data_IF_983772230171
#
_entry.id   IF_983772230171
#
_cell.length_a   1.000
_cell.length_b   1.000
_cell.length_c   1.000
_cell.angle_alpha   90.00
_cell.angle_beta   90.00
_cell.angle_gamma   90.00
#
_symmetry.space_group_name_H-M   'P 1'
#
loop_
_entity.id
_entity.type
_entity.pdbx_description
1 polymer ?
#
# COMPACT_ATOMS: atom_id res chain seq x y z
N UNK A 1 -25.58 -51.45 35.34
CA UNK A 1 -25.53 -50.22 35.39
C UNK A 1 -24.64 -49.47 34.13
N UNK A 2 -25.37 -49.20 33.45
CA UNK A 2 -25.02 -48.97 32.30
C UNK A 2 -23.65 -47.37 32.45
N UNK A 3 -22.57 -47.61 32.02
CA UNK A 3 -21.51 -46.74 31.81
C UNK A 3 -22.02 -45.57 30.27
N UNK A 4 -22.38 -44.59 30.75
CA UNK A 4 -22.43 -43.95 29.36
C UNK A 4 -21.56 -43.05 29.28
N UNK A 5 -20.30 -43.19 28.08
CA UNK A 5 -19.55 -42.51 27.42
C UNK A 5 -19.38 -41.44 27.13
N UNK A 6 -19.53 -39.93 27.95
CA UNK A 6 -19.38 -38.94 27.30
C UNK A 6 -17.73 -38.50 26.72
N UNK A 7 -18.03 -38.15 25.35
CA UNK A 7 -17.32 -37.69 24.53
C UNK A 7 -17.07 -35.86 24.33
N UNK A 8 -16.25 -35.65 24.50
CA UNK A 8 -15.63 -34.38 24.93
C UNK A 8 -15.18 -33.85 23.75
N UNK A 9 -16.36 -33.57 22.91
CA UNK A 9 -15.94 -32.78 21.46
C UNK A 9 -15.21 -31.18 21.63
N UNK A 10 -13.55 -31.68 21.58
CA UNK A 10 -12.92 -29.70 21.88
C UNK A 10 -13.52 -29.17 20.23
N UNK A 11 -13.80 -28.15 20.26
CA UNK A 11 -13.90 -27.06 19.47
C UNK A 11 -12.71 -26.32 19.19
N UNK A 12 -11.79 -26.70 18.43
CA UNK A 12 -10.62 -25.58 18.11
C UNK A 12 -11.48 -24.69 17.47
N UNK A 13 -11.36 -23.59 18.41
CA UNK A 13 -11.78 -22.02 17.52
C UNK A 13 -10.49 -21.90 16.43
N UNK A 14 -10.35 -21.99 15.27
CA UNK A 14 -9.31 -20.99 14.40
C UNK A 14 -9.99 -19.78 14.18
N UNK A 15 -9.02 -19.16 14.95
CA UNK A 15 -8.94 -17.41 14.88
C UNK A 15 -8.51 -17.21 13.50
N UNK A 16 -10.02 -16.76 12.79
CA UNK A 16 -9.77 -16.03 10.98
C UNK A 16 -9.06 -14.71 11.43
N UNK A 17 -7.57 -15.06 11.00
CA UNK A 17 -7.35 -13.69 10.77
C UNK A 17 -7.95 -12.87 9.72
N UNK A 18 -8.69 -11.51 9.83
CA UNK A 18 -8.58 -10.80 8.80
C UNK A 18 -7.98 -10.39 7.61
N UNK A 19 -8.28 -11.14 6.37
CA UNK A 19 -7.31 -10.86 4.95
C UNK A 19 -8.23 -10.42 4.73
N UNK A 20 -7.86 -9.14 3.57
CA UNK A 20 -7.96 -8.55 2.83
C UNK A 20 -7.95 -9.21 1.56
N UNK A 21 -9.02 -9.09 0.97
CA UNK A 21 -9.57 -9.48 -0.74
C UNK A 21 -9.93 -8.27 -1.46
N UNK A 22 -8.82 -8.46 -2.44
CA UNK A 22 -9.28 -7.88 -3.92
C UNK A 22 -10.49 -8.10 -3.98
N UNK A 23 -10.98 -6.88 -4.79
CA UNK A 23 -11.92 -6.74 -5.51
C UNK A 23 -12.15 -5.65 -6.24
N UNK A 24 -11.94 -5.95 -8.10
CA UNK A 24 -11.50 -5.29 -9.29
C UNK A 24 -12.89 -4.41 -9.33
N UNK A 25 -12.76 -2.91 -9.24
CA UNK A 25 -14.13 -2.35 -9.64
C UNK A 25 -14.13 -1.16 -10.66
N UNK A 26 -13.84 -1.02 -11.16
CA UNK A 26 -13.33 -0.83 -12.42
C UNK A 26 -11.42 -0.66 -13.06
N UNK A 27 -11.91 -1.60 -14.44
CA UNK A 27 -11.22 -1.88 -15.17
C UNK A 27 -10.47 -0.75 -16.20
N UNK A 28 -9.28 -0.94 -17.60
CA UNK A 28 -9.31 -0.13 -18.40
C UNK A 28 -9.63 -0.22 -19.73
N UNK A 29 -9.61 0.52 -20.49
CA UNK A 29 -9.97 0.90 -21.79
C UNK A 29 -8.74 -0.01 -23.17
N UNK A 30 -8.92 -0.98 -23.57
CA UNK A 30 -7.33 -1.66 -23.99
C UNK A 30 -6.35 -2.28 -23.50
N UNK A 31 -6.54 -2.87 -22.56
CA UNK A 31 -5.28 -3.19 -21.66
C UNK A 31 -4.48 -4.10 -22.72
N UNK A 32 -3.32 -4.39 -22.04
CA UNK A 32 -2.23 -5.29 -22.99
C UNK A 32 -2.62 -6.80 -22.90
N UNK A 33 -2.76 -7.26 -23.70
CA UNK A 33 -3.68 -8.75 -24.15
C UNK A 33 -1.92 -9.55 -23.64
N UNK A 34 -2.17 -10.45 -22.66
CA UNK A 34 -1.17 -11.19 -22.09
C UNK A 34 -1.99 -12.78 -21.97
N UNK A 35 -1.18 -13.54 -22.62
CA UNK A 35 -1.42 -15.16 -22.06
C UNK A 35 -0.06 -15.53 -21.04
N UNK A 36 -0.93 -16.12 -19.79
CA UNK A 36 -0.06 -16.64 -18.66
C UNK A 36 -0.42 -18.09 -18.51
N UNK A 37 0.43 -19.12 -18.37
CA UNK A 37 0.11 -20.52 -18.87
C UNK A 37 0.35 -21.20 -17.50
N UNK A 38 -0.52 -21.74 -17.09
CA UNK A 38 -0.62 -22.54 -15.67
C UNK A 38 1.12 -23.19 -15.42
N UNK A 39 2.14 -22.68 -14.80
CA UNK A 39 3.07 -23.27 -14.57
C UNK A 39 3.18 -24.69 -14.58
N UNK A 40 3.76 -25.64 -15.40
CA UNK A 40 4.24 -27.05 -15.26
C UNK A 40 4.49 -27.57 -13.58
N UNK A 41 3.99 -28.58 -13.00
CA UNK A 41 4.07 -28.94 -11.87
C UNK A 41 4.97 -29.95 -11.98
N UNK A 42 6.66 -30.53 -11.68
CA UNK A 42 7.15 -31.52 -11.36
C UNK A 42 7.02 -32.00 -10.24
N UNK A 43 6.61 -32.40 -9.42
CA UNK A 43 7.09 -32.77 -7.90
C UNK A 43 6.06 -33.53 -7.14
N UNK A 44 6.31 -33.84 -6.10
CA UNK A 44 5.20 -34.74 -5.44
C UNK A 44 4.52 -33.63 -4.31
N UNK A 45 2.94 -33.89 -4.11
CA UNK A 45 1.94 -33.53 -3.46
C UNK A 45 0.96 -32.13 -3.94
N UNK A 46 0.73 -31.16 -3.11
CA UNK A 46 0.22 -30.39 -3.70
C UNK A 46 0.68 -28.95 -3.41
N UNK A 47 0.96 -27.48 -4.21
CA UNK A 47 1.87 -26.78 -3.92
C UNK A 47 0.88 -25.71 -2.71
N UNK A 48 1.28 -25.02 -1.90
CA UNK A 48 0.53 -24.37 -0.99
C UNK A 48 0.03 -23.02 -1.65
N UNK A 49 0.92 -22.21 -2.81
CA UNK A 49 0.44 -21.43 -3.55
C UNK A 49 0.43 -21.42 -5.27
N UNK A 50 -0.38 -20.81 -6.02
CA UNK A 50 -0.13 -21.06 -7.42
C UNK A 50 0.25 -19.77 -8.09
N UNK A 51 1.54 -19.88 -8.80
CA UNK A 51 2.51 -19.02 -8.83
C UNK A 51 1.92 -18.33 -10.02
N UNK A 52 1.51 -19.07 -11.11
CA UNK A 52 0.66 -18.21 -12.36
C UNK A 52 0.04 -17.49 -12.15
N UNK A 53 -1.84 -18.35 -11.46
CA UNK A 53 -1.92 -17.43 -10.31
C UNK A 53 -2.14 -15.91 -10.15
N UNK A 54 -1.10 -15.99 -8.87
CA UNK A 54 -0.37 -14.81 -8.59
C UNK A 54 0.41 -13.54 -9.62
N UNK A 55 1.01 -14.06 -10.52
CA UNK A 55 1.24 -13.28 -11.62
C UNK A 55 0.63 -13.04 -12.41
N UNK A 56 -1.23 -13.49 -12.75
CA UNK A 56 -2.27 -13.11 -13.40
C UNK A 56 -2.91 -12.07 -12.33
N UNK A 57 -3.23 -12.43 -11.02
CA UNK A 57 -3.96 -11.08 -10.29
C UNK A 57 -2.58 -9.83 -10.11
N UNK A 58 -1.55 -10.21 -9.80
CA UNK A 58 -0.71 -9.01 -9.70
C UNK A 58 -1.02 -7.98 -11.12
N UNK A 59 -0.92 -8.66 -12.12
CA UNK A 59 -0.94 -8.12 -13.40
C UNK A 59 -2.43 -7.28 -13.64
N UNK A 60 -3.33 -8.00 -13.62
CA UNK A 60 -5.30 -7.30 -13.55
C UNK A 60 -5.36 -6.21 -12.70
N UNK A 61 -4.56 -6.27 -11.41
CA UNK A 61 -4.85 -5.56 -10.42
C UNK A 61 -4.20 -4.06 -10.78
N UNK A 62 -3.77 -3.90 -11.20
CA UNK A 62 -2.71 -2.48 -11.60
C UNK A 62 -3.55 -1.99 -13.20
N UNK A 63 -3.91 -2.92 -13.82
CA UNK A 63 -5.07 -2.85 -14.39
C UNK A 63 -4.59 -2.29 -16.12
N UNK A 64 -3.55 -2.28 -16.01
CA UNK A 64 -2.82 -2.31 -17.40
C UNK A 64 -2.46 -4.01 -18.41
N UNK A 65 -2.92 -4.70 -17.40
CA UNK A 65 -3.10 -6.13 -18.67
C UNK A 65 -4.38 -6.78 -18.45
N UNK A 66 -4.74 -7.66 -19.33
CA UNK A 66 -5.61 -8.86 -19.35
C UNK A 66 -5.04 -9.54 -19.67
N UNK A 67 -5.37 -11.02 -19.06
CA UNK A 67 -5.11 -12.29 -19.23
C UNK A 67 -6.02 -13.06 -20.06
N UNK A 68 -5.77 -13.98 -20.84
CA UNK A 68 -6.52 -15.25 -21.39
C UNK A 68 -6.89 -16.33 -20.69
N UNK A 69 -7.82 -16.64 -20.32
CA UNK A 69 -8.25 -17.83 -19.61
C UNK A 69 -7.50 -19.08 -19.91
N UNK A 70 -7.21 -20.07 -19.00
CA UNK A 70 -6.34 -20.69 -19.29
C UNK A 70 -7.62 -21.72 -20.53
N UNK A 71 -8.87 -21.95 -20.14
CA UNK A 71 -9.66 -22.53 -20.82
C UNK A 71 -9.85 -22.45 -22.44
N UNK A 72 -9.19 -20.88 -22.61
CA UNK A 72 -9.53 -20.61 -24.27
C UNK A 72 -7.87 -20.91 -24.84
N UNK A 73 -7.20 -20.95 -23.85
CA UNK A 73 -5.69 -21.20 -24.56
C UNK A 73 -5.64 -22.53 -25.45
N UNK A 74 -4.89 -22.70 -27.00
CA UNK A 74 -4.41 -23.34 -27.41
C UNK A 74 -3.79 -24.50 -27.47
N UNK A 75 -3.16 -24.42 -26.29
CA UNK A 75 -1.94 -25.47 -25.81
C UNK A 75 -1.26 -24.80 -24.39
N UNK A 76 -0.87 -25.48 -23.70
CA UNK A 76 -0.41 -25.20 -22.40
C UNK A 76 1.20 -25.80 -22.28
N UNK A 77 2.29 -24.82 -23.02
CA UNK A 77 3.48 -24.96 -22.94
C UNK A 77 4.26 -25.00 -21.63
N UNK A 78 5.17 -25.67 -21.25
CA UNK A 78 6.33 -25.31 -20.42
C UNK A 78 7.48 -25.21 -20.41
N UNK A 79 7.68 -25.07 -21.68
CA UNK A 79 9.36 -24.63 -22.42
C UNK A 79 9.01 -24.31 -23.61
N UNK A 80 10.55 -23.59 -23.70
CA UNK A 80 10.40 -22.34 -25.21
C UNK A 80 10.13 -23.44 -26.29
N UNK A 81 10.69 -24.34 -26.27
CA UNK A 81 10.48 -25.69 -27.68
C UNK A 81 8.83 -25.75 -28.17
N UNK A 82 8.22 -25.85 -26.26
CA UNK A 82 7.09 -26.38 -27.45
C UNK A 82 6.01 -25.02 -27.39
N UNK A 83 6.51 -23.94 -27.40
CA UNK A 83 5.98 -22.31 -28.07
C UNK A 83 6.05 -22.57 -29.54
N UNK A 84 4.51 -22.24 -29.79
CA UNK A 84 4.00 -21.76 -31.41
C UNK A 84 3.65 -20.28 -31.65
N UNK A 85 4.49 -19.29 -31.81
CA UNK A 85 4.38 -18.18 -31.57
C UNK A 85 2.55 -17.62 -32.35
N UNK A 86 2.96 -18.55 -33.64
CA UNK A 86 1.45 -18.03 -34.50
C UNK A 86 0.05 -18.34 -33.84
N UNK A 87 0.13 -19.44 -32.95
CA UNK A 87 -1.45 -19.73 -32.25
C UNK A 87 -1.71 -18.80 -31.37
N UNK A 88 -0.90 -18.23 -30.28
CA UNK A 88 -0.66 -17.11 -29.42
C UNK A 88 -1.32 -15.84 -30.37
N UNK A 89 -0.77 -15.56 -31.78
CA UNK A 89 -1.00 -14.35 -32.31
C UNK A 89 -2.61 -14.43 -33.21
N UNK A 90 -3.36 -15.96 -32.86
CA UNK A 90 -4.08 -15.93 -33.29
C UNK A 90 -5.36 -15.82 -32.10
N UNK A 91 -5.28 -16.11 -31.33
CA UNK A 91 -5.80 -15.84 -29.99
C UNK A 91 -5.41 -13.72 -29.49
N UNK A 92 -5.04 -13.40 -30.86
CA UNK A 92 -4.74 -11.98 -30.24
C UNK A 92 -3.93 -11.67 -28.71
N UNK A 93 -3.13 -12.38 -28.62
CA UNK A 93 -2.05 -12.28 -27.78
C UNK A 93 -0.43 -11.67 -27.95
N UNK A 94 -0.60 -10.34 -27.16
CA UNK A 94 0.79 -9.64 -27.71
C UNK A 94 2.37 -10.48 -26.86
N UNK A 95 1.87 -10.64 -25.52
CA UNK A 95 2.67 -11.42 -24.85
C UNK A 95 2.22 -12.31 -24.26
N UNK A 96 3.64 -13.58 -24.05
CA UNK A 96 3.13 -14.92 -23.43
C UNK A 96 3.92 -15.16 -22.28
N UNK A 97 3.65 -15.59 -21.25
CA UNK A 97 4.57 -15.74 -19.93
C UNK A 97 4.21 -17.25 -19.70
N UNK A 98 5.53 -18.45 -19.29
CA UNK A 98 5.10 -19.51 -19.45
C UNK A 98 5.84 -20.14 -18.54
N UNK A 99 5.70 -21.21 -17.52
CA UNK A 99 6.79 -21.86 -16.57
C UNK A 99 6.64 -22.98 -16.20
N UNK A 100 7.59 -23.62 -15.72
CA UNK A 100 7.23 -24.47 -14.83
C UNK A 100 8.23 -24.94 -13.24
N UNK A 101 7.83 -25.47 -12.37
CA UNK A 101 7.73 -25.24 -10.55
C UNK A 101 8.59 -26.62 -10.49
N UNK A 102 9.92 -27.23 -10.28
CA UNK A 102 10.28 -28.59 -9.67
C UNK A 102 10.72 -28.59 -8.58
N UNK A 103 10.18 -29.61 -7.72
CA UNK A 103 10.34 -29.70 -6.54
C UNK A 103 11.09 -31.19 -5.70
N UNK A 104 12.35 -31.58 -5.61
CA UNK A 104 13.07 -32.85 -5.42
C UNK A 104 12.15 -33.34 -4.07
N UNK A 105 11.61 -34.70 -4.39
CA UNK A 105 10.72 -35.35 -2.78
C UNK A 105 11.77 -34.93 -1.43
N UNK A 106 11.01 -34.42 -0.59
CA UNK A 106 11.08 -34.47 0.77
C UNK A 106 12.23 -33.04 0.92
N UNK A 107 12.72 -31.80 0.04
CA UNK A 107 12.75 -31.38 -0.30
C UNK A 107 11.90 -30.12 0.48
N UNK A 108 12.28 -29.02 1.32
CA UNK A 108 11.56 -27.87 1.22
C UNK A 108 11.88 -26.57 -0.08
N UNK A 109 13.23 -26.70 -0.81
CA UNK A 109 13.29 -26.11 -1.53
C UNK A 109 12.46 -26.35 -3.17
N UNK A 110 12.52 -25.62 -3.61
CA UNK A 110 11.51 -25.27 -4.85
C UNK A 110 12.16 -24.46 -6.01
N UNK A 111 12.55 -25.12 -7.07
CA UNK A 111 12.86 -24.19 -8.06
C UNK A 111 11.79 -24.09 -9.74
N UNK A 112 11.54 -22.26 -9.48
CA UNK A 112 10.66 -21.56 -10.55
C UNK A 112 11.40 -21.11 -11.70
N UNK A 113 11.30 -22.25 -12.88
CA UNK A 113 11.32 -21.99 -14.10
C UNK A 113 10.28 -20.75 -14.74
N UNK A 114 10.50 -19.84 -14.87
CA UNK A 114 9.84 -19.13 -15.83
C UNK A 114 10.36 -18.44 -16.90
N UNK A 115 10.03 -18.02 -18.32
CA UNK A 115 10.19 -17.51 -19.47
C UNK A 115 9.16 -16.83 -20.11
N UNK A 116 9.75 -15.43 -20.12
CA UNK A 116 8.75 -14.11 -20.95
C UNK A 116 9.29 -13.77 -21.89
N UNK A 117 8.13 -13.91 -23.13
CA UNK A 117 8.15 -13.89 -24.70
C UNK A 117 7.40 -12.58 -24.89
N UNK A 118 7.71 -11.75 -26.49
CA UNK A 118 7.00 -10.98 -27.04
C UNK A 118 6.50 -12.02 -28.17
N UNK A 119 4.91 -12.04 -28.36
CA UNK A 119 4.77 -12.99 -29.50
C UNK A 119 4.46 -12.30 -30.33
N UNK A 120 4.63 -10.91 -31.22
CA UNK A 120 4.58 -10.19 -32.44
C UNK A 120 6.12 -10.17 -32.60
N UNK A 121 7.06 -10.18 -32.02
CA UNK A 121 8.43 -10.12 -32.09
C UNK A 121 9.74 -11.42 -32.26
N UNK A 122 8.56 -12.28 -31.46
CA UNK A 122 8.91 -13.98 -31.86
C UNK A 122 10.31 -14.00 -31.22
N UNK A 123 10.03 -13.43 -29.78
CA UNK A 123 11.37 -13.14 -29.11
C UNK A 123 11.41 -13.31 -27.70
N UNK A 124 12.22 -14.38 -26.89
CA UNK A 124 12.13 -14.36 -25.85
C UNK A 124 12.75 -12.72 -25.09
N UNK A 125 11.93 -12.32 -23.81
CA UNK A 125 12.36 -11.07 -23.34
C UNK A 125 13.02 -11.18 -22.03
N UNK A 126 12.52 -12.41 -21.54
CA UNK A 126 13.15 -12.70 -20.28
C UNK A 126 13.01 -14.47 -19.94
N UNK A 127 13.91 -15.03 -18.87
CA UNK A 127 14.09 -16.36 -18.46
C UNK A 127 14.79 -16.71 -17.49
N UNK A 128 14.61 -16.74 -16.18
CA UNK A 128 14.84 -17.63 -15.39
C UNK A 128 14.67 -18.53 -14.53
N UNK A 129 15.76 -18.93 -13.86
CA UNK A 129 15.40 -20.27 -12.62
C UNK A 129 15.39 -19.43 -11.02
N UNK A 130 14.47 -19.76 -10.24
CA UNK A 130 14.33 -18.89 -8.79
C UNK A 130 14.55 -19.88 -7.83
N UNK A 131 14.98 -19.89 -6.97
CA UNK A 131 15.23 -21.23 -6.29
C UNK A 131 14.58 -20.28 -4.65
N UNK A 132 13.78 -20.82 -4.16
CA UNK A 132 13.26 -20.32 -2.75
C UNK A 132 12.58 -22.04 -2.06
N UNK A 133 12.21 -21.15 -0.68
CA UNK A 133 11.33 -22.45 -0.11
C UNK A 133 9.76 -22.34 -0.40
N UNK A 134 9.13 -23.93 -0.52
CA UNK A 134 7.68 -24.17 -0.56
C UNK A 134 7.05 -22.56 -0.45
N UNK A 135 7.43 -22.08 1.02
CA UNK A 135 6.69 -20.61 1.64
C UNK A 135 6.79 -19.39 0.82
N UNK A 136 8.20 -19.76 -0.14
CA UNK A 136 8.31 -18.21 -0.71
C UNK A 136 7.87 -18.36 -2.06
N UNK A 137 6.63 -19.25 -2.46
CA UNK A 137 6.27 -19.01 -3.81
C UNK A 137 5.82 -18.12 -4.49
N UNK A 138 5.07 -17.53 -3.07
CA UNK A 138 4.37 -15.96 -3.20
C UNK A 138 5.39 -14.92 -3.72
N UNK A 139 6.01 -15.20 -3.08
CA UNK A 139 6.94 -14.15 -3.21
C UNK A 139 7.77 -14.37 -4.49
N UNK A 140 8.14 -15.15 -4.81
CA UNK A 140 8.71 -15.24 -6.20
C UNK A 140 7.47 -15.11 -7.35
N UNK A 141 6.33 -15.27 -7.17
CA UNK A 141 5.04 -14.78 -8.22
C UNK A 141 5.43 -13.38 -8.24
N UNK A 142 5.23 -12.80 -6.97
CA UNK A 142 5.33 -11.39 -7.75
C UNK A 142 6.90 -10.71 -7.69
N UNK A 143 8.23 -11.82 -7.57
CA UNK A 143 8.96 -11.11 -8.48
C UNK A 143 8.67 -11.46 -10.13
N UNK A 144 7.94 -12.40 -10.42
CA UNK A 144 8.07 -12.62 -11.43
C UNK A 144 7.14 -11.43 -12.27
N UNK A 145 5.94 -11.03 -11.43
CA UNK A 145 5.06 -10.10 -11.92
C UNK A 145 5.57 -8.48 -11.92
N UNK A 146 7.13 -8.25 -10.80
CA UNK A 146 7.79 -7.19 -10.96
C UNK A 146 8.69 -7.14 -12.77
N UNK A 147 9.20 -8.64 -12.74
CA UNK A 147 9.71 -8.92 -13.97
C UNK A 147 9.19 -8.17 -15.52
N UNK A 148 7.65 -8.83 -15.20
CA UNK A 148 7.11 -8.67 -16.89
C UNK A 148 6.43 -7.13 -16.72
N UNK A 149 6.19 -7.07 -15.48
CA UNK A 149 5.26 -5.15 -15.33
C UNK A 149 6.64 -4.09 -15.89
N UNK A 150 7.77 -4.63 -15.69
CA UNK A 150 8.75 -3.75 -16.32
C UNK A 150 9.33 -4.11 -17.61
N UNK A 151 9.25 -5.02 -17.96
CA UNK A 151 10.11 -5.22 -19.32
C UNK A 151 8.92 -4.98 -20.42
N UNK A 152 7.56 -4.61 -19.91
CA UNK A 152 6.16 -4.13 -21.08
C UNK A 152 5.96 -2.83 -20.34
N UNK A 153 5.95 -2.49 -19.32
CA UNK A 153 5.91 -0.91 -19.12
C UNK A 153 6.74 0.12 -19.00
N UNK A 154 8.14 -0.38 -19.30
CA UNK A 154 9.27 0.61 -18.15
C UNK A 154 9.30 1.36 -16.77
N UNK A 155 8.51 0.77 -16.28
CA UNK A 155 8.02 1.39 -14.93
C UNK A 155 8.44 0.12 -13.95
N UNK A 156 9.31 0.08 -12.63
CA UNK A 156 9.43 -0.90 -11.59
C UNK A 156 8.11 -1.24 -11.11
N UNK A 157 8.08 -2.80 -10.85
CA UNK A 157 6.64 -3.13 -10.61
C UNK A 157 6.85 -2.96 -9.03
N UNK A 158 5.98 -3.09 -8.24
CA UNK A 158 5.43 -2.57 -6.56
C UNK A 158 4.61 -4.38 -6.34
N UNK A 159 4.90 -5.30 -6.54
CA UNK A 159 3.76 -6.30 -6.10
C UNK A 159 4.57 -7.43 -5.28
N UNK A 160 5.88 -6.98 -4.42
CA UNK A 160 6.41 -7.52 -3.26
C UNK A 160 6.66 -6.49 -2.61
N UNK A 161 5.77 -4.93 -2.48
CA UNK A 161 5.93 -4.16 -1.38
C UNK A 161 4.35 -5.00 -0.23
N UNK A 162 4.48 -4.29 0.75
CA UNK A 162 3.62 -4.33 1.71
C UNK A 162 2.55 -2.94 2.38
N UNK A 163 1.62 -3.25 3.07
CA UNK A 163 0.76 -1.95 3.33
C UNK A 163 0.95 -2.15 5.13
N UNK A 164 0.42 -0.83 5.61
CA UNK A 164 -0.15 -0.90 6.98
C UNK A 164 -1.33 -0.29 7.01
N UNK A 165 -1.93 -0.31 7.68
CA UNK A 165 -3.26 -0.18 8.24
C UNK A 165 -4.18 -0.39 9.55
N UNK A 166 -4.92 0.20 9.77
CA UNK A 166 -5.33 0.71 10.95
C UNK A 166 -6.64 -0.31 11.06
N UNK A 167 -6.95 -1.48 11.86
CA UNK A 167 -8.33 -2.09 12.42
C UNK A 167 -9.04 -1.46 13.35
N UNK A 168 -10.23 -1.30 13.13
CA UNK A 168 -11.21 -1.22 14.51
C UNK A 168 -12.04 -1.87 14.71
N UNK A 169 -12.60 -3.37 15.44
CA UNK A 169 -13.20 -4.13 15.94
C UNK A 169 -14.11 -3.89 17.04
N UNK A 170 -15.22 -4.25 17.21
CA UNK A 170 -16.39 -4.33 18.34
C UNK A 170 -15.87 -5.93 18.59
N UNK A 171 -14.86 -5.90 20.24
CA UNK A 171 -15.15 -6.78 20.63
C UNK A 171 -16.81 -7.26 21.25
N UNK A 172 -16.61 -8.66 21.95
CA UNK A 172 -18.11 -9.13 22.09
C UNK A 172 -18.72 -9.03 23.20
N UNK A 173 -17.47 -7.92 23.81
CA UNK A 173 -18.03 -7.18 25.64
C UNK A 173 -18.57 -5.73 24.90
N UNK A 174 -18.33 -5.40 23.92
CA UNK A 174 -18.56 -4.10 23.27
C UNK A 174 -17.56 -3.03 23.61
N UNK A 175 -16.53 -3.45 23.83
CA UNK A 175 -15.18 -2.66 24.17
C UNK A 175 -14.78 -2.48 22.27
N UNK A 176 -14.02 -1.62 21.88
CA UNK A 176 -13.72 -1.13 20.65
C UNK A 176 -12.06 -1.38 20.93
N UNK A 177 -11.70 -2.64 20.25
CA UNK A 177 -9.96 -3.18 19.95
C UNK A 177 -9.48 -2.24 18.72
N UNK A 178 -8.20 -1.32 19.09
CA UNK A 178 -7.49 -0.98 17.72
C UNK A 178 -6.64 -2.13 17.24
N UNK A 179 -5.75 -2.57 16.42
CA UNK A 179 -4.92 -3.37 15.70
C UNK A 179 -4.29 -2.17 14.31
N UNK A 180 -3.09 -2.42 14.60
CA UNK A 180 -2.02 -1.93 13.73
C UNK A 180 -1.93 -3.05 13.07
N UNK A 181 -1.52 -3.30 11.88
CA UNK A 181 -1.71 -4.66 10.90
C UNK A 181 -0.94 -4.22 10.02
N UNK A 182 -0.18 -5.42 9.53
CA UNK A 182 0.57 -5.64 8.22
C UNK A 182 0.50 -6.20 7.40
N UNK A 183 0.75 -6.24 5.78
CA UNK A 183 0.11 -6.91 5.05
C UNK A 183 0.35 -7.18 3.50
N UNK A 184 1.33 -7.99 3.03
CA UNK A 184 1.26 -7.90 1.73
C UNK A 184 0.58 -6.69 0.78
N UNK A 185 0.61 -6.07 -0.39
CA UNK A 185 0.34 -5.24 -1.13
C UNK A 185 -1.52 -5.54 -1.41
N UNK A 186 -1.70 -6.53 -1.71
CA UNK A 186 -2.95 -7.41 -1.89
C UNK A 186 -3.45 -7.66 -1.00
N UNK A 187 -2.66 -7.69 0.39
CA UNK A 187 -3.95 -7.98 1.77
C UNK A 187 -3.54 -9.15 2.39
N UNK A 188 -2.95 -10.23 1.83
CA UNK A 188 -2.32 -11.36 1.94
C UNK A 188 -1.34 -11.34 3.26
N UNK A 189 -1.28 -12.41 3.81
CA UNK A 189 -0.24 -12.56 4.66
C UNK A 189 -0.34 -11.56 6.05
N UNK A 190 -1.84 -10.99 6.30
CA UNK A 190 -1.45 -9.82 7.34
C UNK A 190 -0.84 -10.59 8.67
N UNK A 191 -0.40 -9.79 9.50
CA UNK A 191 0.32 -9.43 10.53
C UNK A 191 -0.12 -8.68 11.92
N UNK A 192 -0.74 -8.58 13.01
CA UNK A 192 -1.05 -7.84 13.65
C UNK A 192 0.43 -7.43 14.50
N UNK A 193 0.79 -6.19 14.34
CA UNK A 193 1.94 -5.25 14.65
C UNK A 193 1.93 -5.05 16.29
N UNK A 194 0.72 -4.41 16.74
CA UNK A 194 0.10 -3.44 17.84
C UNK A 194 -1.34 -3.57 18.34
N UNK A 195 -1.93 -4.71 19.17
CA UNK A 195 -3.06 -4.24 19.10
C UNK A 195 -3.22 -3.79 20.88
N UNK A 196 -4.43 -3.25 21.11
CA UNK A 196 -4.78 -1.71 21.70
C UNK A 196 -6.23 -1.73 22.00
N UNK A 197 -6.54 -1.21 23.12
CA UNK A 197 -8.16 -1.00 23.76
C UNK A 197 -8.31 0.39 23.05
N UNK A 198 -6.62 1.23 23.26
CA UNK A 198 -6.61 2.56 23.08
C UNK A 198 -6.69 3.01 21.44
N UNK A 199 -7.26 3.84 20.86
CA UNK A 199 -6.66 4.40 19.05
C UNK A 199 -5.00 4.07 19.16
N UNK A 200 -4.91 3.68 18.02
CA UNK A 200 -3.74 3.74 17.13
C UNK A 200 -3.86 4.74 16.06
N UNK A 201 -3.05 5.10 15.63
CA UNK A 201 -3.13 6.63 14.60
C UNK A 201 -1.64 6.57 13.84
N UNK A 202 -2.49 6.81 11.99
CA UNK A 202 -1.28 7.62 11.15
C UNK A 202 0.38 6.53 12.06
N UNK A 203 0.17 5.39 10.88
CA UNK A 203 1.41 4.64 10.76
C UNK A 203 2.32 5.37 9.35
N UNK A 204 3.27 4.69 9.14
CA UNK A 204 4.35 5.11 8.23
C UNK A 204 5.33 4.91 8.23
N UNK A 205 6.09 4.19 7.10
CA UNK A 205 7.12 3.72 7.38
C UNK A 205 8.40 4.23 6.95
N UNK A 206 9.59 3.75 7.34
CA UNK A 206 10.53 4.48 7.48
C UNK A 206 11.17 4.15 5.91
N UNK A 207 12.27 4.95 5.31
CA UNK A 207 12.62 4.55 3.93
C UNK A 207 13.15 3.89 3.58
N UNK A 208 13.39 2.96 4.21
CA UNK A 208 14.48 1.38 4.24
C UNK A 208 13.60 0.31 4.31
N UNK A 209 12.09 0.59 4.76
CA UNK A 209 11.33 -0.39 5.27
C UNK A 209 11.45 -1.32 6.26
N UNK A 210 12.29 -0.90 7.53
CA UNK A 210 12.88 -1.73 8.83
C UNK A 210 12.10 -1.33 10.04
N UNK A 211 11.46 -0.23 9.49
CA UNK A 211 11.22 0.48 11.04
C UNK A 211 9.68 0.56 10.77
N UNK A 212 8.50 1.44 11.55
CA UNK A 212 7.73 2.12 11.38
C UNK A 212 7.65 3.20 12.48
N UNK A 213 6.31 4.33 12.25
CA UNK A 213 6.23 5.24 13.22
C UNK A 213 4.60 5.25 13.37
N UNK A 214 4.02 5.60 14.38
CA UNK A 214 2.51 5.48 14.83
C UNK A 214 2.35 6.46 15.58
N UNK A 215 1.08 6.97 16.50
CA UNK A 215 0.84 7.19 17.56
C UNK A 215 -0.08 6.23 18.41
N UNK A 216 0.07 6.15 19.29
CA UNK A 216 -0.54 5.24 20.39
C UNK A 216 -1.11 6.10 21.66
N UNK A 217 -2.82 5.54 21.93
CA UNK A 217 -3.26 6.27 22.97
C UNK A 217 -2.86 5.27 24.61
N UNK A 218 -1.87 4.07 24.38
CA UNK A 218 -1.57 3.14 25.25
C UNK A 218 -1.44 3.90 26.35
N UNK A 219 -1.11 4.84 26.71
CA UNK A 219 -0.67 5.81 27.40
C UNK A 219 -1.66 7.29 28.35
N UNK A 220 -3.14 7.07 27.88
CA UNK A 220 -3.88 7.81 27.64
C UNK A 220 -3.55 9.08 27.08
N UNK A 221 -2.73 9.00 26.61
CA UNK A 221 -2.00 10.68 25.91
C UNK A 221 -1.77 10.05 24.39
N UNK A 222 -1.92 10.94 23.35
CA UNK A 222 -1.37 10.32 22.35
C UNK A 222 0.40 10.55 22.65
N UNK A 223 0.72 9.79 21.95
CA UNK A 223 2.42 9.90 22.25
C UNK A 223 3.13 8.66 20.39
N UNK A 224 4.13 9.70 19.71
CA UNK A 224 4.27 8.59 18.78
C UNK A 224 5.72 7.63 19.27
N UNK A 225 5.70 7.09 18.33
CA UNK A 225 6.57 5.33 19.20
C UNK A 225 6.87 5.32 17.53
N UNK A 226 8.29 4.75 17.49
CA UNK A 226 8.58 3.63 16.49
C UNK A 226 9.17 2.60 16.50
N UNK A 227 8.82 1.50 15.97
CA UNK A 227 8.80 0.44 16.45
C UNK A 227 9.65 -0.44 15.31
N UNK A 228 10.69 -1.52 15.22
CA UNK A 228 11.27 -1.99 14.68
C UNK A 228 10.41 -3.56 13.83
N UNK A 229 10.42 -3.50 13.02
CA UNK A 229 9.49 -4.78 12.25
C UNK A 229 10.14 -6.64 12.71
N UNK A 230 11.51 -6.43 12.20
CA UNK A 230 12.13 -7.13 12.74
C UNK A 230 12.19 -8.06 14.34
N UNK A 231 12.65 -7.21 15.46
CA UNK A 231 12.62 -7.49 16.76
C UNK A 231 11.16 -7.09 17.51
N UNK A 232 10.37 -6.21 16.33
CA UNK A 232 9.18 -5.97 17.43
C UNK A 232 9.60 -4.40 18.44
N UNK A 233 10.84 -3.99 18.83
CA UNK A 233 11.36 -3.18 19.74
C UNK A 233 10.75 -2.03 18.99
N UNK A 234 10.23 -1.71 19.98
CA UNK A 234 9.54 -0.25 20.44
C UNK A 234 10.46 0.84 21.36
N UNK A 235 10.40 2.19 20.56
CA UNK A 235 11.18 3.44 21.36
C UNK A 235 9.67 4.49 21.27
N UNK A 236 9.53 4.97 22.18
CA UNK A 236 8.83 6.35 22.58
C UNK A 236 9.55 7.14 21.77
N UNK A 237 9.43 8.30 21.28
CA UNK A 237 9.89 9.28 20.58
C UNK A 237 9.81 10.77 21.52
N UNK A 238 8.08 10.69 21.79
CA UNK A 238 7.53 11.91 22.19
C UNK A 238 7.56 11.96 23.56
N UNK A 239 7.16 13.26 24.58
CA UNK A 239 6.04 12.44 25.69
C UNK A 239 6.11 14.20 25.88
N UNK A 240 5.35 14.77 24.75
CA UNK A 240 5.16 16.31 25.34
C UNK A 240 3.37 16.62 25.92
N UNK A 241 3.19 17.60 26.60
CA UNK A 241 1.98 18.04 26.43
C UNK A 241 1.19 17.81 25.30
N UNK A 242 -0.72 17.41 25.87
CA UNK A 242 -1.46 17.32 24.48
C UNK A 242 -1.50 17.01 23.19
N UNK A 243 -1.31 17.30 21.91
CA UNK A 243 -1.52 16.64 21.09
C UNK A 243 0.03 16.13 20.55
N UNK A 244 0.30 14.97 19.78
CA UNK A 244 1.50 14.66 19.39
C UNK A 244 1.23 13.50 17.90
N UNK A 245 1.14 13.64 17.46
CA UNK A 245 0.46 12.80 16.50
C UNK A 245 1.08 13.25 14.13
N UNK A 246 0.78 12.60 13.77
CA UNK A 246 1.00 12.61 12.66
C UNK A 246 2.69 12.69 12.26
N UNK A 247 3.35 11.23 12.94
CA UNK A 247 4.58 11.33 12.08
C UNK A 247 4.92 10.86 10.85
N UNK A 248 6.16 11.38 10.15
CA UNK A 248 6.67 10.42 8.63
C UNK A 248 8.12 11.08 8.95
N UNK A 249 8.65 10.23 8.11
CA UNK A 249 9.74 9.92 7.94
C UNK A 249 10.54 10.89 7.17
N UNK A 250 11.71 11.33 6.63
CA UNK A 250 12.34 11.65 5.76
C UNK A 250 12.93 10.76 4.91
N UNK A 251 12.87 11.31 3.35
CA UNK A 251 13.43 10.05 2.90
C UNK A 251 14.77 9.67 3.02
N UNK A 252 15.52 10.42 3.56
CA UNK A 252 16.70 10.19 4.23
C UNK A 252 17.10 8.99 5.37
N UNK A 253 15.25 9.00 6.35
CA UNK A 253 15.69 8.31 6.82
C UNK A 253 16.19 8.91 8.45
N UNK A 254 16.38 9.45 8.42
CA UNK A 254 17.62 10.71 9.31
C UNK A 254 16.31 11.47 10.29
N UNK A 255 15.61 11.86 10.15
CA UNK A 255 14.57 12.80 10.50
C UNK A 255 13.07 12.04 11.01
N UNK A 256 12.63 12.52 11.19
CA UNK A 256 10.79 12.37 11.84
C UNK A 256 9.97 13.98 12.23
N UNK A 257 9.44 14.01 11.05
CA UNK A 257 7.94 15.22 11.18
C UNK A 257 7.10 14.89 11.57
N UNK A 258 6.65 15.78 12.12
CA UNK A 258 5.33 15.18 13.40
C UNK A 258 4.42 16.56 13.64
N UNK A 259 3.27 16.50 14.26
CA UNK A 259 2.61 17.34 14.57
C UNK A 259 2.44 17.47 16.52
N UNK A 260 2.93 18.88 16.87
CA UNK A 260 3.02 19.04 18.39
C UNK A 260 2.07 20.23 18.65
N UNK A 261 0.92 20.21 19.63
CA UNK A 261 0.62 21.48 20.19
C UNK A 261 1.21 21.90 21.92
N UNK A 262 2.28 21.11 21.85
CA UNK A 262 3.21 21.34 23.36
C UNK A 262 3.72 23.47 23.29
N UNK A 263 3.27 23.92 22.07
CA UNK A 263 3.29 25.40 22.60
C UNK A 263 2.28 26.14 22.07
N UNK A 264 0.87 25.59 22.18
CA UNK A 264 -0.25 26.52 21.61
C UNK A 264 -0.99 25.64 20.85
N UNK A 265 -1.19 26.03 19.36
CA UNK A 265 -1.77 25.87 18.07
C UNK A 265 -0.57 24.55 18.13
N UNK A 266 -1.62 23.32 17.29
CA UNK A 266 -0.32 22.54 16.58
C UNK A 266 0.23 23.22 15.50
N UNK A 267 1.41 22.98 15.49
CA UNK A 267 2.76 22.84 14.51
C UNK A 267 2.83 21.77 14.42
N UNK A 268 4.12 21.97 12.88
CA UNK A 268 5.18 20.95 12.23
C UNK A 268 6.81 21.29 13.01
N UNK A 269 6.77 19.97 13.74
CA UNK A 269 8.34 20.22 14.22
C UNK A 269 8.93 18.54 13.19
N UNK A 270 10.08 19.05 13.53
CA UNK A 270 11.08 17.81 12.68
C UNK A 270 11.96 17.72 13.75
N UNK A 271 12.02 16.37 14.39
CA UNK A 271 13.21 15.68 14.84
C UNK A 271 14.23 14.97 14.42
N UNK A 272 15.36 14.98 14.62
CA UNK A 272 16.82 14.50 14.47
C UNK A 272 16.76 12.71 15.27
N UNK A 273 16.93 11.99 14.74
CA UNK A 273 16.56 10.80 15.51
C UNK A 273 17.83 10.44 15.89
N UNK A 274 19.22 10.63 15.55
CA UNK A 274 20.52 10.68 16.10
C UNK A 274 21.10 11.21 17.57
N UNK A 275 20.87 12.50 17.32
CA UNK A 275 20.78 13.85 18.46
C UNK A 275 19.92 13.88 19.30
N UNK A 276 18.48 13.76 19.00
CA UNK A 276 17.55 14.18 19.06
C UNK A 276 17.24 15.41 19.38
N UNK A 277 17.85 16.67 18.65
CA UNK A 277 17.08 17.87 17.77
C UNK A 277 16.26 17.83 17.38
N UNK A 278 15.15 18.69 18.33
CA UNK A 278 13.92 18.93 17.80
C UNK A 278 13.93 20.36 17.35
N UNK A 279 13.52 20.79 15.76
CA UNK A 279 13.06 21.75 15.17
C UNK A 279 11.83 22.15 15.20
N UNK A 280 11.52 23.39 15.53
CA UNK A 280 9.90 23.73 14.91
C UNK A 280 10.07 24.58 13.96
N UNK A 281 9.45 23.72 12.49
CA UNK A 281 9.45 24.31 11.95
C UNK A 281 7.86 25.46 11.04
N UNK A 282 6.87 24.81 11.51
CA UNK A 282 5.62 26.49 11.87
C UNK A 282 5.96 27.18 12.71
N UNK A 283 5.26 28.25 12.92
CA UNK A 283 5.12 29.57 14.49
C UNK A 283 4.11 30.33 13.85
N UNK A 284 2.81 29.24 13.49
CA UNK A 284 1.27 30.47 13.42
C UNK A 284 0.50 30.17 14.38
N UNK A 285 -0.59 31.06 14.67
CA UNK A 285 -1.87 30.57 15.45
C UNK A 285 -2.89 30.21 15.15
N UNK A 286 -2.74 29.21 13.82
CA UNK A 286 -3.95 28.71 13.08
C UNK A 286 -3.39 26.94 13.47
N UNK A 287 -4.05 26.47 13.02
CA UNK A 287 -3.98 24.68 12.64
C UNK A 287 -2.85 24.49 11.64
N UNK A 288 -1.67 23.99 12.42
CA UNK A 288 -0.57 23.33 10.76
C UNK A 288 -0.78 22.12 11.05
N UNK A 289 -1.01 21.50 10.64
CA UNK A 289 -0.87 19.48 10.31
C UNK A 289 -1.08 18.92 9.46
N UNK A 290 -0.90 17.10 9.34
CA UNK A 290 -0.89 16.52 8.24
C UNK A 290 0.63 16.69 7.47
N UNK A 291 1.73 16.82 8.04
CA UNK A 291 3.09 16.70 7.01
C UNK A 291 3.65 15.67 6.71
N UNK A 292 3.84 15.77 5.24
CA UNK A 292 4.83 14.89 3.97
C UNK A 292 5.82 16.08 3.69
N UNK A 293 7.14 15.25 3.49
CA UNK A 293 8.41 15.09 3.26
C UNK A 293 8.15 16.05 1.71
N UNK A 294 8.60 16.91 0.98
CA UNK A 294 9.47 16.78 -0.43
C UNK A 294 10.12 15.76 -0.84
N UNK A 295 10.67 15.34 -2.03
CA UNK A 295 11.14 14.21 -2.43
C UNK A 295 12.54 14.08 -1.84
N UNK A 296 13.06 15.47 -2.12
CA UNK A 296 14.32 15.86 -1.88
C UNK A 296 14.73 16.05 -0.67
N UNK A 297 13.65 15.88 0.44
CA UNK A 297 13.65 15.83 2.12
C UNK A 297 14.23 17.54 2.58
N UNK A 298 13.87 18.66 1.65
CA UNK A 298 14.06 19.89 2.30
C UNK A 298 13.14 20.48 3.09
N UNK A 299 11.95 20.58 2.19
CA UNK A 299 10.82 21.12 2.37
C UNK A 299 9.59 19.62 3.31
N UNK A 300 8.52 20.56 3.98
CA UNK A 300 7.43 19.92 4.61
C UNK A 300 6.09 20.38 3.66
N UNK A 301 5.58 19.67 3.36
CA UNK A 301 3.82 20.01 2.77
C UNK A 301 3.21 20.04 4.08
N UNK A 302 2.43 20.48 4.31
CA UNK A 302 1.39 20.36 5.49
C UNK A 302 -0.15 20.79 5.00
N UNK A 303 -1.02 20.87 5.67
CA UNK A 303 -2.30 21.24 5.92
C UNK A 303 -2.64 22.54 6.71
N UNK A 304 -2.94 23.78 6.65
CA UNK A 304 -2.96 24.71 7.56
C UNK A 304 -4.54 25.58 7.17
N UNK A 305 -5.16 25.85 8.20
CA UNK A 305 -6.33 26.88 8.11
C UNK A 305 -6.34 28.24 8.21
N UNK A 306 -4.93 28.82 8.13
CA UNK A 306 -4.52 30.21 8.07
C UNK A 306 -5.12 31.19 7.38
N UNK A 307 -5.70 30.82 6.27
CA UNK A 307 -6.89 31.38 5.05
C UNK A 307 -8.49 30.97 5.24
N UNK A 308 -8.84 30.41 6.61
CA UNK A 308 -10.05 30.05 7.22
C UNK A 308 -10.82 28.60 6.28
N UNK A 309 -10.16 28.16 5.40
CA UNK A 309 -10.56 26.85 5.52
C UNK A 309 -9.27 25.75 5.27
N UNK A 310 -8.88 24.38 5.67
CA UNK A 310 -8.43 23.36 5.23
C UNK A 310 -7.41 23.58 3.92
N UNK A 311 -6.28 24.26 3.92
CA UNK A 311 -5.64 24.30 2.54
C UNK A 311 -4.08 23.73 2.62
N UNK A 312 -3.17 23.22 1.28
CA UNK A 312 -2.27 22.57 1.58
C UNK A 312 -1.17 23.93 1.28
N UNK A 313 0.32 23.73 1.87
CA UNK A 313 1.12 24.69 2.30
C UNK A 313 2.56 24.12 2.01
N UNK A 314 3.36 24.76 2.06
CA UNK A 314 4.84 23.94 1.62
C UNK A 314 5.83 25.16 2.71
N UNK A 315 6.77 24.65 2.88
CA UNK A 315 7.82 25.49 3.92
C UNK A 315 9.15 24.68 3.78
N UNK A 316 10.25 25.29 3.59
CA UNK A 316 11.90 24.48 3.32
C UNK A 316 12.07 24.06 5.66
N UNK A 317 12.50 23.59 5.58
CA UNK A 317 13.02 22.92 6.75
C UNK A 317 14.16 24.16 7.50
N UNK A 318 14.05 24.96 8.30
CA UNK A 318 14.91 26.10 9.32
C UNK A 318 14.93 27.21 8.76
N UNK A 319 13.37 27.44 7.43
CA UNK A 319 13.46 28.83 6.92
C UNK A 319 12.52 29.48 8.06
N UNK A 320 12.59 30.80 7.57
CA UNK A 320 11.71 31.44 8.37
C UNK A 320 10.27 31.54 8.13
N UNK A 321 9.52 31.21 9.17
CA UNK A 321 7.95 31.20 9.54
C UNK A 321 7.21 32.19 8.05
N UNK A 322 7.90 33.27 7.60
CA UNK A 322 7.28 34.32 6.48
C UNK A 322 7.33 33.69 5.21
N UNK A 323 8.39 32.53 5.02
CA UNK A 323 8.55 31.92 3.86
C UNK A 323 8.06 30.65 3.21
N UNK A 324 6.15 30.91 3.94
CA UNK A 324 5.24 29.66 3.29
C UNK A 324 4.79 30.21 2.17
N UNK A 325 4.75 29.08 1.33
CA UNK A 325 4.01 28.83 -0.08
C UNK A 325 2.72 28.05 0.29
N UNK A 326 1.48 28.89 -0.19
CA UNK A 326 0.23 27.81 -0.60
C UNK A 326 0.39 27.35 -2.06
N UNK A 327 -0.03 25.91 -2.00
CA UNK A 327 -0.26 24.98 -3.17
C UNK A 327 -1.47 24.93 -3.53
N UNK A 328 -2.68 25.00 -2.83
CA UNK A 328 -3.85 24.92 -3.15
C UNK A 328 -4.97 25.68 -3.25
N UNK A 329 -5.40 26.20 -4.56
CA UNK A 329 -6.27 27.25 -4.48
C UNK A 329 -7.54 26.57 -5.48
N UNK A 330 -7.62 25.44 -5.75
CA UNK A 330 -9.15 24.72 -6.72
C UNK A 330 -9.84 23.90 -5.60
N UNK A 331 -9.80 24.05 -4.45
CA UNK A 331 -10.96 23.64 -3.37
C UNK A 331 -11.50 24.30 -2.01
N UNK A 332 -12.58 23.88 -2.07
CA UNK A 332 -13.24 24.57 -0.91
C UNK A 332 -12.03 23.93 0.48
N UNK A 333 -11.86 22.69 0.60
CA UNK A 333 -10.69 22.26 1.65
C UNK A 333 -10.13 21.18 1.14
N UNK A 334 -8.53 21.33 1.15
CA UNK A 334 -7.55 20.36 0.71
C UNK A 334 -6.54 20.19 2.03
N UNK A 335 -6.06 18.72 2.02
CA UNK A 335 -5.91 18.11 2.96
C UNK A 335 -4.97 16.61 2.83
N UNK A 336 -3.97 16.51 3.56
CA UNK A 336 -3.55 15.06 3.24
C UNK A 336 -2.64 14.93 2.17
N UNK A 337 -1.64 16.34 2.20
CA UNK A 337 -0.66 16.67 0.98
C UNK A 337 0.40 15.15 0.69
N UNK A 338 0.26 14.68 -0.36
CA UNK A 338 1.45 13.88 -0.21
C UNK A 338 2.40 13.71 -1.85
N UNK A 339 3.55 14.23 -2.07
CA UNK A 339 4.31 14.06 -3.24
C UNK A 339 4.23 12.94 -4.37
N UNK A 340 3.91 12.59 -5.42
CA UNK A 340 4.21 11.64 -5.85
C UNK A 340 5.38 11.33 -6.20
N UNK A 341 6.15 9.99 -6.83
CA UNK A 341 7.36 10.21 -7.23
C UNK A 341 8.58 10.68 -7.87
N UNK A 342 7.42 11.73 -9.04
CA UNK A 342 8.05 12.39 -9.81
C UNK A 342 8.75 13.54 -8.81
N UNK A 343 7.98 14.52 -7.98
CA UNK A 343 8.54 15.37 -7.52
C UNK A 343 7.39 16.74 -7.81
N UNK A 344 6.58 16.70 -8.40
CA UNK A 344 5.85 17.69 -9.27
C UNK A 344 4.26 17.56 -9.19
N UNK A 345 3.85 16.00 -9.24
CA UNK A 345 2.27 15.92 -8.71
C UNK A 345 2.49 15.56 -7.76
N UNK A 346 0.97 15.96 -6.68
CA UNK A 346 0.82 15.69 -5.45
C UNK A 346 -0.85 15.25 -5.08
N UNK A 347 -0.51 14.07 -4.44
CA UNK A 347 -2.14 13.75 -4.42
C UNK A 347 -2.37 14.09 -3.03
N UNK A 348 -3.56 14.28 -3.00
CA UNK A 348 -4.39 15.08 -1.81
C UNK A 348 -5.64 14.38 -1.77
N UNK A 349 -6.37 14.80 -0.15
CA UNK A 349 -7.56 14.75 -0.03
C UNK A 349 -8.39 16.14 -0.28
N UNK A 350 -9.43 16.14 -1.15
CA UNK A 350 -10.33 17.78 -1.75
C UNK A 350 -11.58 17.61 -1.34
N UNK A 351 -12.48 18.41 -0.94
CA UNK A 351 -13.58 18.76 -1.11
C UNK A 351 -14.06 20.19 -1.75
N UNK A 352 -14.77 20.10 -3.24
CA UNK A 352 -14.40 20.94 -3.83
C UNK A 352 -15.09 22.03 -3.72
N UNK A 353 -16.16 22.11 -3.55
CA UNK A 353 -17.48 23.05 -2.80
C UNK A 353 -17.56 23.28 -1.74
N UNK A 354 -18.28 24.07 -0.30
CA UNK A 354 -18.70 23.98 0.58
C UNK A 354 -20.26 22.56 0.40
N UNK A 355 -20.81 23.02 -0.96
CA UNK A 355 -21.70 21.92 -0.66
C UNK A 355 -21.43 20.49 -1.07
N UNK A 356 -20.40 20.42 -1.92
CA UNK A 356 -19.91 18.90 -1.96
C UNK A 356 -19.96 18.41 -0.83
N UNK A 357 -20.65 17.13 -1.06
CA UNK A 357 -21.37 16.05 -0.11
C UNK A 357 -19.65 14.93 0.28
N UNK A 358 -18.95 15.05 -0.71
CA UNK A 358 -17.90 13.97 -0.53
C UNK A 358 -16.15 14.90 -0.53
N UNK A 359 -15.67 14.21 -0.03
CA UNK A 359 -14.18 14.06 0.38
C UNK A 359 -13.97 13.38 -0.83
N UNK A 360 -12.62 13.78 -1.66
CA UNK A 360 -12.20 12.80 -3.04
C UNK A 360 -10.87 13.04 -3.14
N UNK A 361 -10.04 11.78 -3.48
CA UNK A 361 -8.58 11.75 -3.57
C UNK A 361 -8.77 12.65 -5.48
N UNK A 362 -7.72 13.38 -5.17
CA UNK A 362 -6.68 14.05 -6.25
C UNK A 362 -5.73 14.31 -6.52
N UNK A 363 -5.00 14.61 -7.65
CA UNK A 363 -3.68 14.98 -7.66
C UNK A 363 -3.19 15.98 -8.77
N UNK A 364 -2.87 16.91 -7.58
CA UNK A 364 -2.55 18.46 -8.35
C UNK A 364 -0.94 18.25 -8.79
N UNK A 365 -0.56 18.95 -10.05
CA UNK A 365 0.31 19.22 -10.53
C UNK A 365 0.76 20.77 -10.15
N UNK A 366 1.83 21.04 -9.03
CA UNK A 366 2.21 22.04 -8.61
C UNK A 366 2.64 22.91 -9.57
N UNK A 367 2.98 22.51 -10.85
CA UNK A 367 4.06 23.72 -11.69
C UNK A 367 2.63 23.81 -12.71
N UNK A 368 1.89 23.16 -13.10
CA UNK A 368 0.60 23.93 -13.78
C UNK A 368 -0.20 24.36 -13.44
N UNK A 369 -0.73 23.89 -11.79
CA UNK A 369 -1.82 23.67 -10.70
C UNK A 369 -2.95 22.89 -11.74
N UNK A 370 -2.90 22.28 -12.24
CA UNK A 370 -3.79 21.32 -13.37
C UNK A 370 -4.35 20.15 -11.94
N UNK A 371 -5.67 20.50 -12.00
CA UNK A 371 -5.92 19.34 -11.07
C UNK A 371 -7.01 18.07 -11.75
N UNK A 372 -6.58 16.53 -11.34
CA UNK A 372 -7.60 15.58 -12.04
C UNK A 372 -7.66 15.05 -10.88
N UNK A 373 -9.29 14.84 -10.35
CA UNK A 373 -9.87 14.18 -8.96
C UNK A 373 -10.12 12.16 -10.01
N UNK A 374 -9.43 11.46 -9.04
CA UNK A 374 -9.82 9.83 -9.32
C UNK A 374 -10.48 9.37 -8.66
N UNK A 375 -11.50 9.89 -7.69
CA UNK A 375 -12.74 9.12 -6.99
C UNK A 375 -13.61 9.56 -6.72
N UNK A 376 -14.63 9.31 -6.66
CA UNK A 376 -16.09 9.24 -6.35
C UNK A 376 -17.20 8.69 -4.96
N UNK A 377 -16.12 8.00 -4.31
CA UNK A 377 -16.40 7.28 -3.26
C UNK A 377 -16.61 8.46 -1.95
N UNK A 378 -17.29 7.61 -1.21
CA UNK A 378 -17.95 8.49 -0.11
C UNK A 378 -16.63 9.00 1.43
N UNK A 379 -16.24 9.87 1.51
CA UNK A 379 -15.48 9.73 2.58
C UNK A 379 -14.06 9.50 2.56
N UNK A 380 -13.38 10.13 1.06
CA UNK A 380 -12.06 9.05 1.20
C UNK A 380 -11.12 10.22 1.92
N UNK A 381 -10.05 9.71 2.55
CA UNK A 381 -9.27 9.63 3.42
C UNK A 381 -7.61 9.28 3.16
N UNK A 382 -6.91 9.84 4.08
CA UNK A 382 -5.79 9.22 3.91
C UNK A 382 -4.68 8.91 3.32
N UNK A 383 -4.82 8.88 1.64
CA UNK A 383 -4.09 8.62 0.55
C UNK A 383 -2.79 8.12 0.87
N UNK A 384 -2.00 7.19 0.36
CA UNK A 384 -0.67 6.37 0.41
C UNK A 384 -0.49 6.04 -0.80
N UNK A 385 0.60 6.52 -1.32
CA UNK A 385 1.22 5.90 -2.71
C UNK A 385 2.27 4.94 -2.81
N UNK A 386 1.87 4.13 -3.73
CA UNK A 386 3.01 2.75 -3.85
C UNK A 386 4.20 3.56 -4.74
N UNK A 387 5.94 3.08 -3.88
CA UNK A 387 6.72 3.94 -4.29
C UNK A 387 6.84 3.70 -5.70
N UNK A 388 6.32 2.93 -6.74
CA UNK A 388 6.63 3.62 -8.26
C UNK A 388 5.49 4.55 -8.81
N UNK A 389 4.41 4.90 -7.77
CA UNK A 389 3.71 6.02 -8.09
C UNK A 389 2.69 6.01 -8.79
N UNK A 390 2.54 4.17 -9.29
CA UNK A 390 1.29 3.62 -10.00
C UNK A 390 0.20 3.59 -9.53
N UNK A 391 -0.21 3.16 -8.06
CA UNK A 391 -1.19 3.16 -7.52
C UNK A 391 -1.39 4.24 -6.33
N UNK A 392 -2.28 4.31 -6.10
CA UNK A 392 -2.70 5.15 -4.26
C UNK A 392 -4.32 4.45 -3.65
N UNK A 393 -3.24 3.89 -2.75
CA UNK A 393 -4.30 3.61 -1.92
C UNK A 393 -5.24 4.10 -0.70
N UNK A 394 -6.22 4.12 -0.34
CA UNK A 394 -6.93 5.43 0.52
C UNK A 394 -7.72 4.42 1.40
N UNK A 395 -8.32 5.01 2.85
CA UNK A 395 -9.59 4.88 2.92
C UNK A 395 -11.03 5.59 2.70
N UNK A 396 -11.70 4.43 3.10
CA UNK A 396 -13.16 4.95 2.53
C UNK A 396 -13.90 4.56 2.93
N UNK A 397 -15.57 4.87 2.65
CA UNK A 397 -16.46 4.22 3.49
C UNK A 397 -17.42 3.73 2.50
N UNK A 398 -17.77 2.24 2.56
CA UNK A 398 -18.25 1.09 1.90
C UNK A 398 -19.41 0.37 2.59
N UNK A 399 -21.18 0.23 2.27
CA UNK A 399 -21.89 -0.59 3.26
C UNK A 399 -21.89 0.52 4.51
N UNK A 400 -21.46 1.30 4.86
CA UNK A 400 -21.64 1.89 5.88
C UNK A 400 -20.29 1.40 6.91
N UNK A 401 -19.73 0.41 6.50
CA UNK A 401 -18.14 0.22 7.20
C UNK A 401 -16.62 1.02 6.33
N UNK A 402 -16.22 0.98 6.86
CA UNK A 402 -14.59 1.51 6.65
C UNK A 402 -13.63 0.31 6.07
N UNK A 403 -13.81 0.99 4.37
CA UNK A 403 -12.65 -0.02 3.53
C UNK A 403 -11.56 0.73 2.71
N UNK A 404 -10.67 -0.08 2.43
CA UNK A 404 -9.68 0.68 1.43
C UNK A 404 -10.12 0.57 0.37
N UNK A 405 -9.85 1.63 -0.91
CA UNK A 405 -9.79 1.21 -1.93
C UNK A 405 -8.50 1.78 -2.18
N UNK A 406 -8.20 1.23 -3.46
CA UNK A 406 -7.02 2.08 -4.38
C UNK A 406 -7.35 2.52 -5.62
N UNK A 407 -6.74 2.86 -6.56
CA UNK A 407 -6.91 4.02 -7.87
C UNK A 407 -5.56 4.61 -8.44
N UNK A 408 -5.24 4.05 -9.66
CA UNK A 408 -3.91 4.66 -10.29
C UNK A 408 -4.23 5.99 -10.57
N UNK A 409 -3.16 6.67 -11.01
CA UNK A 409 -2.64 7.47 -10.54
C UNK A 409 -3.38 8.23 -12.27
N UNK A 410 -4.13 8.00 -13.17
CA UNK A 410 -4.59 8.59 -14.46
C UNK A 410 -6.14 8.39 -14.01
N UNK A 411 -6.45 7.39 -13.07
CA UNK A 411 -7.78 7.14 -12.33
C UNK A 411 -8.86 6.04 -13.03
N UNK A 412 -8.03 5.45 -14.00
CA UNK A 412 -8.78 4.24 -14.87
C UNK A 412 -9.17 3.55 -14.13
N UNK A 413 -7.96 2.62 -13.44
CA UNK A 413 -7.81 1.59 -12.27
C UNK A 413 -8.70 1.64 -11.20
N UNK A 414 -9.54 0.78 -10.34
CA UNK A 414 -9.93 1.02 -9.10
C UNK A 414 -10.03 -0.07 -8.55
N UNK A 415 -9.31 -0.71 -7.41
CA UNK A 415 -9.87 -2.04 -6.62
C UNK A 415 -10.10 -1.64 -5.26
N UNK A 416 -10.94 -2.34 -4.58
CA UNK A 416 -11.00 -2.68 -3.38
C UNK A 416 -10.48 -3.73 -2.31
N UNK A 417 -9.84 -3.52 -1.15
CA UNK A 417 -9.94 -4.60 0.02
C UNK A 417 -11.00 -4.37 0.56
N UNK A 418 -11.57 -5.27 0.80
CA UNK A 418 -12.66 -4.77 2.23
C UNK A 418 -11.86 -6.00 3.47
N UNK A 419 -12.65 -5.64 4.38
CA UNK A 419 -12.19 -5.99 5.74
C UNK A 419 -13.22 -7.24 5.54
N UNK A 420 -12.83 -8.63 6.09
CA UNK A 420 -13.31 -9.07 6.84
C UNK A 420 -14.35 -8.85 7.70
N UNK A 421 -13.74 -8.73 8.79
CA UNK A 421 -13.98 -8.01 10.02
C UNK A 421 -13.62 -6.79 10.32
N UNK A 422 -14.23 -5.98 11.48
CA UNK A 422 -14.35 -4.44 11.65
C UNK A 422 -14.14 -3.90 10.40
N UNK A 423 -13.61 -2.66 11.00
CA UNK A 423 -13.44 -1.23 10.05
C UNK A 423 -12.14 -1.29 10.16
N UNK A 424 -11.39 -0.65 8.45
CA UNK A 424 -10.35 -0.31 8.15
C UNK A 424 -10.09 0.77 7.73
N UNK A 425 -8.96 1.23 7.60
CA UNK A 425 -8.54 2.98 7.44
C UNK A 425 -7.17 3.41 7.57
N UNK A 426 -6.57 4.10 7.15
CA UNK A 426 -5.14 4.81 7.64
C UNK A 426 -4.27 4.25 6.88
N UNK A 427 -4.40 3.91 5.61
CA UNK A 427 -3.40 3.15 4.60
C UNK A 427 -2.13 3.67 4.83
N UNK A 428 -1.26 2.72 4.42
CA UNK A 428 0.80 3.53 4.59
C UNK A 428 1.22 2.14 3.79
N UNK A 429 1.58 2.01 2.34
CA UNK A 429 2.14 1.83 1.86
C UNK A 429 4.06 1.93 1.73
N UNK A 430 4.67 0.55 1.89
CA UNK A 430 5.92 0.42 2.15
C UNK A 430 7.01 1.20 0.82
N UNK A 431 7.51 1.58 1.51
CA UNK A 431 8.91 1.55 -0.01
C UNK A 431 8.77 0.43 -0.80
N UNK A 432 10.13 0.58 -1.35
CA UNK A 432 10.50 -0.28 -2.23
C UNK A 432 11.46 -1.33 -0.94
N UNK A 433 11.46 -2.95 -0.69
CA UNK A 433 12.25 -3.60 -0.19
C UNK A 433 13.51 -3.90 -1.36
N UNK A 434 14.88 -3.99 -0.86
CA UNK A 434 16.26 -4.45 -1.52
C UNK A 434 16.39 -5.53 -1.36
#
# INVERSE_FOLDING_TARGET
MSRVFFVLICLLSANALAELSIQITQGVDNPIPIAIVPFAWEGSGVLSEDVDQIVMDDLQQVGEFRSLSPGDMLSLPSEEAEVFFRDWRVLAQEYLLIGKINRAQGSQLVQVQYEFFDINRELKLAGEILTGSVTQLRDIGHEISNVVFELVTGTRGAFTTQILYIVSEQSANGQTVFRLEKADYDGQRAQVLLESNEPIMSPSWSPNGEDIAYVSFETSLPRIYTQNLATGQRRQITNYPNINSSPVWSPDGTRLAMVLSKDGSPDIYVQDLLNNELIRVTDHPAIDTEPAWSKDGRSIVFMSDRTGQPQIYQMAVGASSFNVERLTYDCFQCMKGQFLPDGVNMVHVRRETRRSPNYQIAVLNIETLRVITLTDTSLDESPSVAPNGSMIMYGTKFGGRGVLDAVSIDGRVKFRLPSIAGDVREPAWSPFFD
#
